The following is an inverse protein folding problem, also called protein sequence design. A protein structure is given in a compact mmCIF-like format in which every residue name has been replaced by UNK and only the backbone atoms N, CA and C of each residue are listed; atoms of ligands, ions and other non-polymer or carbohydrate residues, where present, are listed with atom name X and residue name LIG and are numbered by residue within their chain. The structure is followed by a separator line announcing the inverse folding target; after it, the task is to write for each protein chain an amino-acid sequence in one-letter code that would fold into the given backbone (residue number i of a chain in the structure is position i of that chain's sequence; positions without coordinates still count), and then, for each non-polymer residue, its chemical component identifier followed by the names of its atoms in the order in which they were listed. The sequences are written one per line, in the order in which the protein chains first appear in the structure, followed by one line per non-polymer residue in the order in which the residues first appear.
data_IF_073899944410
#
_entry.id   IF_073899944410
#
_cell.length_a   1.000
_cell.length_b   1.000
_cell.length_c   1.000
_cell.angle_alpha   90.00
_cell.angle_beta   90.00
_cell.angle_gamma   90.00
#
_symmetry.space_group_name_H-M   'P 1'
#
loop_
_entity.id
_entity.type
_entity.pdbx_description
1 polymer ?
#
# COMPACT_ATOMS: atom_id res chain seq x y z
N UNK A 1 48.94 -35.72 -22.17
CA UNK A 1 47.83 -34.82 -23.16
C UNK A 1 46.56 -35.25 -22.60
N UNK A 2 46.00 -35.43 -21.26
CA UNK A 2 44.22 -35.36 -21.18
C UNK A 2 44.14 -34.36 -19.88
N UNK A 3 43.18 -33.36 -21.26
CA UNK A 3 42.04 -32.45 -20.33
C UNK A 3 40.96 -32.84 -19.62
N UNK A 4 40.74 -33.17 -18.55
CA UNK A 4 39.61 -33.12 -17.73
C UNK A 4 38.95 -31.94 -18.03
N UNK A 5 37.81 -32.45 -18.60
CA UNK A 5 36.28 -31.10 -18.25
C UNK A 5 35.67 -31.84 -17.30
N UNK A 6 35.25 -30.47 -16.42
CA UNK A 6 34.24 -30.46 -15.44
C UNK A 6 32.79 -30.14 -15.87
N UNK A 7 32.08 -31.11 -16.35
CA UNK A 7 30.77 -30.91 -16.52
C UNK A 7 29.93 -30.36 -15.58
N UNK A 8 29.76 -29.14 -15.28
CA UNK A 8 28.68 -28.47 -14.11
C UNK A 8 27.56 -28.76 -14.64
N UNK A 9 26.63 -29.58 -13.92
CA UNK A 9 25.32 -29.13 -14.62
C UNK A 9 24.45 -28.41 -13.68
N UNK A 10 24.31 -27.29 -14.42
CA UNK A 10 22.98 -26.27 -13.95
C UNK A 10 21.95 -26.75 -13.49
N UNK A 11 21.70 -27.54 -12.03
CA UNK A 11 20.36 -27.87 -12.17
C UNK A 11 19.03 -26.75 -11.79
N UNK A 12 18.31 -26.51 -13.10
CA UNK A 12 17.48 -25.21 -12.78
C UNK A 12 16.24 -25.74 -11.65
N UNK A 13 16.06 -25.16 -10.71
CA UNK A 13 15.36 -25.18 -9.37
C UNK A 13 13.90 -24.29 -10.66
N UNK A 14 13.19 -25.76 -10.12
CA UNK A 14 11.74 -25.39 -11.11
C UNK A 14 11.02 -24.79 -9.67
N UNK A 15 11.14 -23.88 -9.66
CA UNK A 15 9.82 -23.05 -8.60
C UNK A 15 8.39 -23.25 -9.28
N UNK A 16 7.56 -24.04 -8.38
CA UNK A 16 6.61 -24.34 -9.08
C UNK A 16 5.54 -22.90 -9.23
N UNK A 17 5.02 -22.42 -9.88
CA UNK A 17 3.86 -21.51 -10.04
C UNK A 17 2.65 -22.20 -9.51
N UNK A 18 2.88 -21.23 -8.23
CA UNK A 18 1.29 -21.98 -7.91
C UNK A 18 0.13 -21.82 -8.47
N UNK A 19 -0.74 -22.24 -8.44
CA UNK A 19 -1.83 -22.45 -9.10
C UNK A 19 -2.68 -21.27 -9.29
N UNK A 20 -3.22 -20.94 -10.33
CA UNK A 20 -3.91 -19.31 -10.05
C UNK A 20 -4.85 -19.97 -9.03
N UNK A 21 -5.79 -21.14 -8.38
CA UNK A 21 -6.54 -21.09 -7.06
C UNK A 21 -5.70 -20.75 -5.98
N UNK A 22 -4.32 -21.14 -6.15
CA UNK A 22 -4.08 -21.25 -4.91
C UNK A 22 -3.30 -19.56 -4.41
N UNK A 23 -3.57 -18.63 -5.57
CA UNK A 23 -2.99 -17.38 -5.24
C UNK A 23 -3.94 -16.67 -4.99
N UNK A 24 -5.56 -16.74 -5.38
CA UNK A 24 -6.90 -16.08 -4.70
C UNK A 24 -6.91 -16.52 -3.17
N UNK A 25 -6.86 -17.93 -2.94
CA UNK A 25 -6.91 -18.02 -1.40
C UNK A 25 -5.82 -17.41 -0.40
N UNK A 26 -4.11 -17.39 -1.46
CA UNK A 26 -3.37 -16.73 -0.47
C UNK A 26 -3.39 -14.59 -0.36
N UNK A 27 -4.19 -14.87 -1.65
CA UNK A 27 -5.00 -13.24 -1.38
C UNK A 27 -5.66 -12.84 -0.13
N UNK A 28 -6.92 -13.62 0.09
CA UNK A 28 -7.88 -14.15 0.86
C UNK A 28 -7.28 -13.79 2.38
N UNK A 29 -6.08 -15.00 2.34
CA UNK A 29 -5.52 -15.41 3.81
C UNK A 29 -4.63 -13.78 4.30
N UNK A 30 -4.13 -13.22 3.09
CA UNK A 30 -3.23 -12.13 3.79
C UNK A 30 -4.00 -10.75 3.86
N UNK A 31 -5.45 -11.15 3.09
CA UNK A 31 -6.36 -9.64 3.77
C UNK A 31 -6.63 -9.08 4.97
N UNK A 32 -6.75 -11.42 5.44
CA UNK A 32 -7.62 -11.19 6.32
C UNK A 32 -6.58 -11.58 7.44
N UNK A 33 -4.92 -10.91 7.50
CA UNK A 33 -4.20 -11.49 8.41
C UNK A 33 -3.70 -9.81 8.24
N UNK A 34 -3.65 -9.06 9.77
CA UNK A 34 -3.84 -7.84 9.61
C UNK A 34 -2.05 -7.48 9.91
N UNK A 35 -1.06 -8.29 10.33
CA UNK A 35 0.35 -8.37 10.46
C UNK A 35 1.00 -8.82 9.30
N UNK A 36 0.31 -9.48 8.56
CA UNK A 36 0.85 -9.98 6.90
C UNK A 36 1.72 -8.93 6.02
N UNK A 37 2.32 -9.22 5.17
CA UNK A 37 2.86 -8.47 3.78
C UNK A 37 2.29 -7.38 3.31
N UNK A 38 2.63 -6.27 3.11
CA UNK A 38 2.35 -5.47 1.79
C UNK A 38 1.21 -5.69 0.87
N UNK A 39 -0.05 -5.23 0.84
CA UNK A 39 -0.87 -5.60 -0.39
C UNK A 39 -1.31 -4.61 -1.41
N UNK A 40 -1.02 -5.29 -3.17
CA UNK A 40 -1.39 -4.28 -4.38
C UNK A 40 -2.75 -4.23 -4.21
N UNK A 41 -3.18 -3.49 -4.24
CA UNK A 41 -4.77 -3.20 -5.13
C UNK A 41 -4.77 -2.06 -6.25
N UNK A 42 -5.26 -3.07 -7.15
CA UNK A 42 -4.98 -2.22 -8.87
C UNK A 42 -6.61 -1.49 -8.81
N UNK A 43 -6.50 -0.08 -9.13
CA UNK A 43 -7.42 0.57 -9.70
C UNK A 43 -7.99 0.46 -10.58
N UNK A 44 -8.91 -0.32 -10.50
CA UNK A 44 -9.82 -0.26 -12.47
C UNK A 44 -8.83 -1.57 -12.85
N UNK A 45 -7.93 -2.04 -12.13
CA UNK A 45 -6.81 -3.02 -13.01
C UNK A 45 -5.59 -2.33 -13.79
N UNK A 46 -5.34 -2.90 -15.14
CA UNK A 46 -4.16 -1.92 -15.65
C UNK A 46 -4.20 -1.29 -16.27
N UNK A 47 -4.40 -0.09 -15.90
CA UNK A 47 -5.12 1.25 -17.09
C UNK A 47 -3.97 1.66 -17.20
N UNK A 48 -2.78 1.16 -17.06
CA UNK A 48 -1.83 2.22 -18.30
C UNK A 48 -1.64 1.84 -19.77
N UNK A 49 -2.14 -0.09 -19.73
CA UNK A 49 -1.90 -0.32 -20.92
C UNK A 49 -3.32 -0.56 -21.80
N UNK A 50 -4.25 -0.76 -20.55
CA UNK A 50 -6.04 -0.62 -21.41
C UNK A 50 -7.12 0.31 -20.51
N UNK A 51 -8.34 0.26 -20.77
CA UNK A 51 -8.72 1.18 -20.32
C UNK A 51 -9.42 0.85 -19.03
N UNK A 52 -9.71 1.53 -17.74
CA UNK A 52 -9.73 1.17 -16.38
C UNK A 52 -11.73 0.61 -16.59
N UNK A 53 -11.81 -0.77 -16.07
CA UNK A 53 -12.52 -1.32 -15.94
C UNK A 53 -12.90 -2.31 -16.65
N UNK A 54 -12.19 -2.84 -18.24
CA UNK A 54 -12.12 -3.61 -19.71
C UNK A 54 -11.36 -4.91 -19.01
N UNK A 55 -12.19 -5.69 -19.68
CA UNK A 55 -11.62 -7.12 -19.72
C UNK A 55 -10.14 -7.22 -19.90
N UNK A 56 -9.63 -6.89 -20.61
CA UNK A 56 -7.87 -6.63 -20.75
C UNK A 56 -7.46 -6.10 -19.52
N UNK A 57 -7.72 -4.62 -19.06
CA UNK A 57 -7.11 -4.69 -17.48
C UNK A 57 -6.99 -5.58 -16.36
N UNK A 58 -8.37 -6.19 -16.50
CA UNK A 58 -8.44 -7.37 -15.09
C UNK A 58 -7.84 -8.45 -15.49
N UNK A 59 -7.81 -8.81 -16.77
CA UNK A 59 -6.77 -10.28 -17.11
C UNK A 59 -5.19 -9.65 -17.20
N UNK A 60 -4.64 -8.63 -17.71
CA UNK A 60 -3.46 -8.21 -16.83
C UNK A 60 -3.15 -7.95 -15.45
N UNK A 61 -4.34 -7.71 -14.87
CA UNK A 61 -3.58 -7.60 -13.48
C UNK A 61 -3.78 -8.52 -12.82
N UNK A 62 -4.70 -9.65 -12.98
CA UNK A 62 -4.93 -10.88 -12.64
C UNK A 62 -3.57 -11.69 -13.38
N UNK A 63 -3.36 -11.39 -14.52
CA UNK A 63 -2.03 -12.32 -14.60
C UNK A 63 -0.62 -12.03 -14.46
N UNK A 64 -0.68 -11.13 -13.42
CA UNK A 64 0.62 -9.63 -13.30
C UNK A 64 0.71 -10.52 -11.48
N UNK A 65 -0.68 -11.28 -10.88
CA UNK A 65 -0.21 -11.79 -10.14
C UNK A 65 -0.67 -10.32 -8.68
N UNK A 66 -1.49 -9.30 -9.08
CA UNK A 66 -2.02 -8.28 -8.36
C UNK A 66 -3.31 -8.91 -7.04
N UNK A 67 -2.77 -8.66 -5.62
CA UNK A 67 -3.59 -9.16 -4.64
C UNK A 67 -5.38 -8.51 -4.32
N UNK A 68 -5.49 -7.34 -5.45
CA UNK A 68 -6.74 -6.91 -5.39
C UNK A 68 -6.63 -6.55 -6.87
N UNK A 69 -8.24 -6.48 -7.37
CA UNK A 69 -8.51 -5.61 -8.30
C UNK A 69 -9.76 -4.70 -7.18
N UNK A 70 -9.70 -3.35 -7.17
CA UNK A 70 -10.93 -2.56 -7.12
C UNK A 70 -11.57 -1.60 -8.01
N UNK A 71 -13.06 -1.54 -7.82
CA UNK A 71 -13.89 -0.99 -8.93
C UNK A 71 -15.00 -0.95 -8.15
N UNK A 72 -16.26 -0.02 -8.91
CA UNK A 72 -17.43 0.47 -8.57
C UNK A 72 -18.10 -0.21 -9.70
N UNK A 73 -19.77 -0.62 -9.05
CA UNK A 73 -20.43 -1.31 -10.36
C UNK A 73 -21.64 -0.47 -9.93
N UNK A 74 -22.62 -0.30 -10.61
CA UNK A 74 -24.06 -0.02 -10.92
C UNK A 74 -24.96 -0.53 -11.15
N UNK A 75 -26.15 -0.30 -11.25
CA UNK A 75 -27.05 -1.09 -12.19
C UNK A 75 -27.49 -0.80 -13.42
N UNK A 76 -27.48 -1.36 -14.48
CA UNK A 76 -28.63 -0.92 -15.58
C UNK A 76 -29.94 -0.75 -15.47
N UNK A 77 -31.17 0.06 -16.45
CA UNK A 77 -32.49 -0.02 -16.30
C UNK A 77 -33.02 -1.44 -16.23
N UNK A 78 -32.21 -2.54 -16.77
CA UNK A 78 -32.75 -3.80 -16.93
C UNK A 78 -32.19 -4.76 -15.58
N UNK A 79 -31.29 -4.19 -14.44
CA UNK A 79 -30.91 -4.77 -13.35
C UNK A 79 -29.71 -5.26 -13.08
N UNK A 80 -28.87 -5.67 -14.26
CA UNK A 80 -27.86 -5.86 -14.29
C UNK A 80 -26.58 -4.70 -13.51
N UNK A 81 -25.49 -5.50 -12.73
CA UNK A 81 -24.37 -4.77 -12.36
C UNK A 81 -23.58 -4.61 -13.88
N UNK A 82 -23.75 -3.41 -14.39
CA UNK A 82 -21.77 -2.90 -15.26
C UNK A 82 -20.53 -2.41 -14.30
N UNK A 83 -19.98 -2.33 -14.91
CA UNK A 83 -18.16 -2.04 -13.79
C UNK A 83 -18.62 -0.39 -14.59
N UNK A 84 -18.83 0.68 -13.40
CA UNK A 84 -18.59 2.19 -13.44
C UNK A 84 -18.35 3.14 -12.39
N UNK A 85 -17.69 3.94 -12.90
CA UNK A 85 -17.12 4.55 -11.81
C UNK A 85 -18.19 5.55 -10.94
N UNK A 86 -19.20 6.09 -12.13
CA UNK A 86 -19.54 7.37 -11.81
C UNK A 86 -21.54 7.09 -12.56
N UNK A 87 -22.36 7.60 -12.08
CA UNK A 87 -23.81 7.46 -12.82
C UNK A 87 -23.88 7.81 -14.13
N UNK A 88 -23.19 8.85 -14.15
CA UNK A 88 -23.22 9.60 -15.52
C UNK A 88 -22.16 8.92 -16.29
N UNK A 89 -22.25 8.32 -17.67
CA UNK A 89 -21.39 7.83 -18.65
C UNK A 89 -20.51 8.87 -19.35
N UNK A 90 -20.94 10.46 -18.66
CA UNK A 90 -20.17 11.14 -19.80
C UNK A 90 -18.64 11.01 -19.29
N UNK A 91 -17.76 11.26 -20.70
CA UNK A 91 -16.38 10.77 -20.18
C UNK A 91 -15.53 10.07 -20.00
N UNK A 92 -16.96 8.81 -19.44
CA UNK A 92 -16.04 7.55 -19.66
C UNK A 92 -16.06 6.82 -20.69
N UNK A 93 -17.48 6.86 -21.52
CA UNK A 93 -18.15 5.92 -22.44
C UNK A 93 -18.35 6.43 -23.80
N UNK A 94 -18.45 6.06 -24.73
CA UNK A 94 -18.00 6.62 -26.09
C UNK A 94 -19.46 5.73 -27.00
N UNK A 95 -20.18 6.44 -27.59
CA UNK A 95 -20.66 5.21 -28.92
C UNK A 95 -19.43 4.29 -29.82
N UNK A 96 -20.26 3.77 -30.78
CA UNK A 96 -19.44 2.78 -31.59
C UNK A 96 -18.82 4.08 -32.69
N UNK A 97 -18.88 5.40 -32.83
CA UNK A 97 -18.20 6.59 -33.58
C UNK A 97 -17.42 7.36 -32.96
N UNK A 98 -17.26 6.98 -31.51
CA UNK A 98 -16.60 7.56 -30.57
C UNK A 98 -16.88 8.57 -29.68
N UNK A 99 -18.56 9.48 -30.28
CA UNK A 99 -18.94 10.38 -29.75
C UNK A 99 -18.90 10.27 -27.78
N UNK A 100 -18.59 10.91 -26.80
CA UNK A 100 -19.19 11.17 -25.55
C UNK A 100 -20.10 10.79 -25.60
N UNK A 101 -21.35 9.42 -24.74
CA UNK A 101 -22.30 9.32 -24.14
C UNK A 101 -22.69 9.99 -23.12
N UNK A 102 -23.78 10.77 -23.03
CA UNK A 102 -24.36 11.33 -21.89
C UNK A 102 -25.47 11.08 -21.05
N UNK A 103 -25.27 9.85 -20.37
CA UNK A 103 -26.65 9.47 -19.92
C UNK A 103 -26.20 8.86 -18.53
N UNK A 104 -27.44 8.52 -18.22
CA UNK A 104 -26.91 7.55 -16.77
C UNK A 104 -27.04 5.73 -16.99
N UNK A 105 -26.17 5.62 -15.66
CA UNK A 105 -26.21 3.81 -16.29
C UNK A 105 -27.66 3.50 -15.95
N UNK A 106 -28.36 4.08 -15.25
CA UNK A 106 -29.59 3.30 -14.93
C UNK A 106 -30.35 3.56 -15.64
N UNK A 107 -30.18 4.45 -16.50
CA UNK A 107 -31.27 4.99 -17.99
C UNK A 107 -30.83 3.84 -19.15
N UNK A 108 -29.83 3.11 -18.80
CA UNK A 108 -29.68 1.89 -20.21
C UNK A 108 -29.77 0.82 -19.94
N UNK A 109 -30.12 0.09 -21.05
CA UNK A 109 -29.95 -1.39 -20.55
C UNK A 109 -28.62 -1.93 -20.69
N UNK A 110 -28.50 -3.28 -20.34
CA UNK A 110 -27.10 -3.90 -20.82
C UNK A 110 -27.11 -4.38 -22.23
N UNK A 111 -28.03 -4.89 -23.11
CA UNK A 111 -27.56 -4.64 -24.73
C UNK A 111 -26.94 -3.46 -25.07
N UNK A 112 -27.90 -2.59 -24.66
CA UNK A 112 -27.60 -0.68 -25.29
C UNK A 112 -26.04 -0.87 -24.61
N UNK A 113 -25.81 -0.69 -23.51
CA UNK A 113 -24.57 -0.48 -22.95
C UNK A 113 -23.15 -1.08 -23.32
N UNK A 114 -23.51 -2.49 -24.01
CA UNK A 114 -22.80 -3.30 -24.41
C UNK A 114 -22.10 -3.38 -26.02
N UNK A 115 -22.82 -1.97 -26.55
CA UNK A 115 -23.07 -1.21 -28.01
C UNK A 115 -22.10 -0.47 -27.73
N UNK A 116 -21.86 0.01 -26.48
CA UNK A 116 -20.85 1.25 -26.12
C UNK A 116 -19.09 0.95 -26.30
N UNK A 117 -18.66 1.97 -25.88
CA UNK A 117 -16.94 1.51 -25.81
C UNK A 117 -16.24 2.24 -24.58
N UNK A 118 -15.50 1.97 -23.61
CA UNK A 118 -15.07 2.44 -23.08
C UNK A 118 -13.95 3.51 -23.72
N UNK A 119 -13.26 4.95 -23.05
CA UNK A 119 -13.02 5.39 -23.35
C UNK A 119 -11.57 5.84 -22.94
N UNK A 120 -10.30 5.11 -23.18
CA UNK A 120 -8.94 5.36 -22.65
C UNK A 120 -8.56 6.47 -21.82
N UNK A 121 -7.84 6.86 -20.18
CA UNK A 121 -7.74 7.90 -19.78
C UNK A 121 -6.72 8.59 -21.06
N UNK A 122 -6.77 10.20 -20.60
CA UNK A 122 -6.24 10.87 -21.57
C UNK A 122 -5.88 10.76 -23.33
N UNK A 123 -6.59 9.59 -23.46
CA UNK A 123 -6.28 9.53 -25.09
C UNK A 123 -7.79 9.69 -26.08
N UNK A 124 -7.28 10.08 -27.30
CA UNK A 124 -8.18 10.80 -27.90
C UNK A 124 -8.44 9.13 -29.04
N UNK A 125 -8.44 7.91 -28.85
CA UNK A 125 -8.49 6.86 -29.36
C UNK A 125 -9.05 6.38 -29.19
N UNK A 126 -10.26 5.39 -29.96
CA UNK A 126 -11.28 4.71 -29.26
C UNK A 126 -10.38 3.41 -28.90
N UNK A 127 -10.74 2.75 -27.80
CA UNK A 127 -9.82 1.56 -27.51
C UNK A 127 -10.91 0.16 -27.79
N UNK A 128 -11.87 0.55 -28.63
CA UNK A 128 -12.46 -0.93 -28.72
C UNK A 128 -13.15 -1.64 -27.94
N UNK A 129 -12.71 -1.71 -26.65
CA UNK A 129 -13.34 -2.57 -25.33
C UNK A 129 -14.58 -2.12 -24.94
N UNK A 130 -15.11 -3.33 -25.03
CA UNK A 130 -17.03 -2.80 -24.48
C UNK A 130 -16.65 -3.02 -22.96
N UNK A 131 -18.06 -2.30 -22.35
CA UNK A 131 -18.47 -2.42 -20.90
C UNK A 131 -18.40 -3.30 -20.13
N UNK A 132 -17.50 -3.52 -19.09
CA UNK A 132 -17.36 -4.93 -18.31
C UNK A 132 -18.81 -5.35 -17.65
N UNK A 133 -18.96 -6.46 -17.04
CA UNK A 133 -20.08 -6.81 -16.33
C UNK A 133 -19.24 -7.00 -14.97
N UNK A 134 -20.09 -7.00 -13.76
CA UNK A 134 -19.37 -7.42 -12.68
C UNK A 134 -19.33 -9.14 -12.65
N UNK A 135 -20.82 -9.76 -13.21
CA UNK A 135 -20.61 -11.43 -13.71
C UNK A 135 -19.22 -11.43 -14.21
N UNK A 136 -18.46 -10.72 -15.14
CA UNK A 136 -17.27 -10.88 -16.18
C UNK A 136 -16.33 -10.87 -15.36
N UNK A 137 -16.64 -9.72 -14.45
CA UNK A 137 -15.51 -9.32 -13.84
C UNK A 137 -15.22 -10.53 -12.15
N UNK A 138 -16.44 -10.96 -12.37
CA UNK A 138 -16.12 -12.26 -11.07
C UNK A 138 -15.28 -13.14 -11.54
N UNK A 139 -15.52 -13.69 -12.89
CA UNK A 139 -14.90 -14.92 -13.61
C UNK A 139 -13.25 -14.67 -14.05
N UNK A 140 -13.42 -13.19 -13.91
CA UNK A 140 -12.01 -13.02 -14.73
C UNK A 140 -11.01 -13.27 -13.16
N UNK A 141 -11.96 -12.59 -12.20
CA UNK A 141 -11.07 -12.57 -10.60
C UNK A 141 -10.77 -13.76 -9.98
N UNK A 142 -11.58 -15.33 -10.34
CA UNK A 142 -11.83 -16.58 -9.32
C UNK A 142 -10.87 -17.16 -9.35
N UNK A 143 -10.61 -17.06 -8.03
CA UNK A 143 -9.08 -18.15 -8.50
C UNK A 143 -7.87 -17.13 -8.62
N UNK A 144 -7.80 -16.29 -9.14
CA UNK A 144 -6.66 -15.37 -9.04
C UNK A 144 -6.03 -14.23 -8.33
N UNK A 145 -7.27 -13.64 -8.02
CA UNK A 145 -7.13 -12.40 -6.79
C UNK A 145 -8.35 -12.08 -6.12
N UNK A 146 -8.31 -11.24 -5.10
CA UNK A 146 -9.40 -10.65 -4.68
C UNK A 146 -10.28 -9.40 -5.49
N UNK A 147 -11.46 -9.44 -5.16
CA UNK A 147 -12.26 -8.13 -5.93
C UNK A 147 -12.90 -7.37 -5.05
N UNK A 148 -12.58 -6.22 -5.09
CA UNK A 148 -12.83 -5.17 -4.12
C UNK A 148 -14.07 -4.06 -4.91
N UNK A 149 -15.22 -4.61 -4.37
CA UNK A 149 -16.57 -3.65 -4.88
C UNK A 149 -16.94 -2.87 -4.00
N UNK A 150 -17.68 -1.60 -4.90
CA UNK A 150 -18.89 -0.43 -3.75
C UNK A 150 -19.28 -0.53 -4.87
N UNK A 151 -20.40 0.00 -4.41
CA UNK A 151 -22.28 0.22 -4.95
C UNK A 151 -22.66 1.40 -4.17
N UNK A 152 -23.73 1.62 -4.66
CA UNK A 152 -24.76 2.83 -3.88
C UNK A 152 -25.29 2.01 -2.54
N UNK A 153 -25.87 2.83 -1.95
CA UNK A 153 -26.11 1.59 -0.82
C UNK A 153 -27.69 0.81 -1.18
N UNK A 154 -28.73 1.78 -2.17
CA UNK A 154 -30.05 1.10 -2.32
C UNK A 154 -29.65 0.20 -3.09
N UNK A 155 -28.59 -0.45 -3.76
CA UNK A 155 -28.09 -1.25 -4.86
C UNK A 155 -27.57 -2.69 -3.77
N UNK A 156 -26.94 -2.61 -2.33
CA UNK A 156 -25.94 -3.50 -1.84
C UNK A 156 -26.96 -4.90 -1.85
N UNK A 157 -28.57 -4.97 -1.76
CA UNK A 157 -29.26 -5.90 -1.80
C UNK A 157 -29.50 -7.09 -2.88
N UNK A 158 -29.35 -6.24 -4.03
CA UNK A 158 -28.77 -6.80 -5.00
C UNK A 158 -27.46 -7.18 -5.17
N UNK A 159 -26.53 -6.46 -4.92
CA UNK A 159 -25.21 -7.19 -5.26
C UNK A 159 -24.87 -8.22 -3.76
N UNK A 160 -25.65 -8.31 -2.97
CA UNK A 160 -25.30 -9.41 -2.36
C UNK A 160 -25.78 -10.91 -2.84
N UNK A 161 -27.15 -11.11 -3.39
CA UNK A 161 -27.40 -11.44 -4.14
C UNK A 161 -26.79 -12.51 -5.22
N UNK A 162 -26.10 -11.40 -6.03
CA UNK A 162 -25.69 -11.61 -7.22
C UNK A 162 -23.82 -12.40 -7.02
N UNK A 163 -23.39 -12.16 -5.73
CA UNK A 163 -22.53 -12.66 -5.33
C UNK A 163 -22.81 -13.74 -4.33
N UNK A 164 -24.02 -14.19 -3.99
CA UNK A 164 -23.99 -15.75 -3.74
C UNK A 164 -24.59 -16.44 -4.37
N UNK A 165 -25.07 -15.93 -5.57
CA UNK A 165 -25.77 -17.16 -6.81
C UNK A 165 -24.02 -17.12 -7.40
N UNK A 166 -23.21 -16.28 -7.52
CA UNK A 166 -22.57 -16.48 -8.21
C UNK A 166 -21.32 -17.61 -6.92
N UNK A 167 -21.37 -17.62 -6.09
CA UNK A 167 -20.45 -18.09 -5.37
C UNK A 167 -19.04 -17.62 -5.23
N UNK A 168 -19.56 -15.97 -4.65
CA UNK A 168 -17.90 -15.25 -4.69
C UNK A 168 -17.60 -14.70 -3.30
N UNK A 169 -17.92 -15.18 -2.31
CA UNK A 169 -18.41 -14.84 -1.15
C UNK A 169 -16.80 -15.05 -0.31
N UNK A 170 -15.90 -15.61 -1.03
CA UNK A 170 -14.57 -16.09 -0.60
C UNK A 170 -13.30 -15.24 -1.28
N UNK A 171 -13.98 -14.93 -2.73
CA UNK A 171 -12.83 -13.43 -3.20
C UNK A 171 -13.64 -12.09 -3.23
N UNK A 172 -14.99 -12.01 -3.30
CA UNK A 172 -15.16 -10.67 -2.95
C UNK A 172 -14.90 -9.87 -1.65
N UNK A 173 -14.51 -8.59 -1.78
CA UNK A 173 -14.33 -7.35 -0.90
C UNK A 173 -15.32 -6.76 -0.92
N UNK A 174 -16.60 -6.41 -0.09
CA UNK A 174 -17.52 -5.08 0.35
C UNK A 174 -16.27 -4.05 0.51
N UNK A 175 -16.69 -3.26 -0.18
CA UNK A 175 -15.93 -1.84 0.35
C UNK A 175 -17.34 -0.42 0.74
N UNK A 176 -17.00 -0.34 1.71
CA UNK A 176 -18.40 0.56 2.15
C UNK A 176 -17.62 1.57 3.20
N UNK A 177 -18.62 2.51 3.83
CA UNK A 177 -18.53 3.28 4.62
C UNK A 177 -19.47 2.83 6.11
N UNK A 178 -18.55 2.38 7.43
CA UNK A 178 -18.75 1.28 8.63
C UNK A 178 -20.07 2.45 9.02
N UNK A 179 -19.89 3.71 9.87
CA UNK A 179 -21.23 4.43 9.85
C UNK A 179 -22.49 4.13 8.94
N UNK A 180 -22.00 4.17 7.12
CA UNK A 180 -23.21 4.63 6.34
C UNK A 180 -24.03 3.60 6.88
N UNK A 181 -25.23 3.80 7.23
CA UNK A 181 -26.57 3.14 6.83
C UNK A 181 -26.39 1.25 7.36
N UNK A 182 -26.08 1.33 8.58
CA UNK A 182 -25.62 0.10 8.88
C UNK A 182 -24.71 -1.16 8.23
N UNK A 183 -23.83 -0.55 7.23
CA UNK A 183 -23.31 -1.60 5.98
C UNK A 183 -22.24 -2.37 7.36
N UNK A 184 -21.89 -1.63 8.12
CA UNK A 184 -21.04 -2.81 9.09
C UNK A 184 -21.82 -4.16 9.32
N UNK A 185 -22.93 -3.82 9.86
CA UNK A 185 -24.00 -5.13 9.98
C UNK A 185 -24.43 -5.67 8.73
N UNK A 186 -24.85 -5.12 8.11
CA UNK A 186 -25.11 -6.12 6.43
C UNK A 186 -23.62 -6.21 6.42
N UNK A 187 -22.57 -5.88 5.85
CA UNK A 187 -21.69 -6.76 5.33
C UNK A 187 -21.00 -8.05 6.52
N UNK A 188 -21.01 -8.06 7.53
CA UNK A 188 -20.76 -9.10 8.57
C UNK A 188 -21.56 -10.19 8.47
N UNK A 189 -23.00 -9.94 8.11
CA UNK A 189 -24.18 -11.63 7.62
C UNK A 189 -23.97 -11.45 6.17
N UNK A 190 -22.60 -11.47 5.48
CA UNK A 190 -22.32 -11.84 4.01
C UNK A 190 -21.03 -12.16 4.53
N UNK A 191 -19.97 -11.13 4.81
CA UNK A 191 -18.87 -12.40 4.56
C UNK A 191 -17.68 -11.53 5.30
N UNK A 192 -17.15 -12.18 5.89
CA UNK A 192 -15.57 -11.48 6.35
C UNK A 192 -15.10 -10.39 5.77
N UNK A 193 -15.00 -10.55 4.27
CA UNK A 193 -14.00 -10.09 3.58
C UNK A 193 -14.85 -8.50 3.07
N UNK A 194 -14.55 -7.30 4.29
CA UNK A 194 -15.08 -6.35 3.67
C UNK A 194 -14.03 -5.23 4.50
N UNK A 195 -14.46 -3.99 3.70
CA UNK A 195 -13.04 -3.03 3.66
C UNK A 195 -14.64 -1.68 4.42
N UNK A 196 -13.59 -1.12 5.92
CA UNK A 196 -14.64 0.42 5.94
C UNK A 196 -13.98 1.50 5.09
N UNK A 197 -14.57 2.78 5.22
CA UNK A 197 -13.66 3.82 4.37
C UNK A 197 -13.95 5.06 5.39
N UNK A 198 -12.80 5.92 5.66
CA UNK A 198 -13.00 7.25 5.97
C UNK A 198 -12.26 8.11 5.41
N UNK A 199 -13.04 8.96 4.91
CA UNK A 199 -12.35 10.12 4.58
C UNK A 199 -12.88 11.48 4.95
N UNK A 200 -11.31 11.75 5.89
CA UNK A 200 -11.52 13.10 6.64
C UNK A 200 -10.06 13.63 7.57
N UNK A 201 -9.81 14.60 8.26
CA UNK A 201 -9.25 15.02 9.16
C UNK A 201 -9.29 15.45 10.20
N UNK A 202 -10.38 14.88 10.75
CA UNK A 202 -10.54 14.90 12.53
C UNK A 202 -10.55 13.77 13.37
N UNK A 203 -9.32 13.58 13.91
CA UNK A 203 -8.84 12.71 15.06
C UNK A 203 -10.01 12.34 15.65
N UNK A 204 -11.05 12.31 16.17
CA UNK A 204 -11.95 11.76 17.09
C UNK A 204 -13.41 11.31 16.19
N UNK A 205 -13.55 12.04 15.30
CA UNK A 205 -14.04 11.12 13.99
C UNK A 205 -13.28 10.02 13.22
N UNK A 206 -11.97 9.60 12.75
CA UNK A 206 -11.28 8.86 12.24
C UNK A 206 -11.37 7.59 13.08
N UNK A 207 -11.02 8.05 14.42
CA UNK A 207 -10.96 6.77 15.60
C UNK A 207 -12.16 6.25 16.09
N UNK A 208 -13.42 7.34 15.96
CA UNK A 208 -15.03 6.32 15.73
C UNK A 208 -15.08 5.60 14.95
N UNK A 209 -14.86 6.01 13.81
CA UNK A 209 -15.23 5.12 12.19
C UNK A 209 -14.55 3.91 12.13
N UNK A 210 -13.57 3.96 12.48
CA UNK A 210 -12.33 2.65 12.48
C UNK A 210 -12.79 2.04 13.81
N UNK A 211 -13.43 2.46 14.83
CA UNK A 211 -14.04 1.54 15.83
C UNK A 211 -15.11 0.86 15.34
N UNK A 212 -15.97 1.92 14.82
CA UNK A 212 -16.95 0.87 14.22
C UNK A 212 -16.90 -0.12 13.06
N UNK A 213 -15.69 0.19 12.49
CA UNK A 213 -15.24 -0.94 11.55
C UNK A 213 -14.52 -2.18 11.83
N UNK A 214 -13.94 -1.99 12.92
CA UNK A 214 -13.24 -2.92 13.98
C UNK A 214 -14.10 -4.32 14.79
N UNK A 215 -15.51 -2.97 15.08
CA UNK A 215 -16.46 -4.08 16.12
C UNK A 215 -17.54 -4.58 15.00
N UNK A 216 -17.08 -4.07 13.48
CA UNK A 216 -17.81 -4.54 12.30
C UNK A 216 -17.17 -5.88 11.88
N UNK A 217 -15.95 -6.18 12.76
CA UNK A 217 -14.85 -7.21 12.12
C UNK A 217 -14.95 -6.97 10.62
N UNK A 218 -14.14 -5.85 9.78
CA UNK A 218 -13.86 -5.77 9.05
C UNK A 218 -12.02 -6.10 8.74
N UNK A 219 -11.90 -6.83 7.88
CA UNK A 219 -10.44 -6.66 7.54
C UNK A 219 -9.50 -5.64 7.45
N UNK A 220 -10.29 -4.73 6.97
CA UNK A 220 -9.30 -4.10 6.13
C UNK A 220 -10.34 -1.87 6.34
N UNK A 221 -9.69 -1.05 6.70
CA UNK A 221 -10.38 0.21 6.79
C UNK A 221 -9.31 1.16 5.53
N UNK A 222 -10.01 2.33 4.52
CA UNK A 222 -9.53 2.83 3.69
C UNK A 222 -9.70 3.92 4.66
N UNK A 223 -9.04 4.89 4.65
CA UNK A 223 -8.57 6.30 5.05
C UNK A 223 -8.28 6.79 3.97
N UNK A 224 -8.96 8.20 3.64
CA UNK A 224 -8.58 9.43 2.78
C UNK A 224 -8.29 11.08 3.35
N UNK A 225 -7.57 11.62 3.30
CA UNK A 225 -7.17 13.00 3.06
C UNK A 225 -6.32 13.96 2.16
N UNK A 226 -6.80 14.79 1.64
CA UNK A 226 -6.08 15.82 0.98
C UNK A 226 -4.44 16.18 1.54
N UNK A 227 -5.11 15.99 2.87
CA UNK A 227 -3.54 17.08 3.87
C UNK A 227 -2.64 16.28 4.23
N UNK A 228 -1.68 16.91 3.32
CA UNK A 228 -0.06 16.22 3.79
C UNK A 228 -0.05 15.72 5.02
N UNK A 229 -0.34 16.46 6.04
CA UNK A 229 -0.30 16.23 7.68
C UNK A 229 -1.57 15.89 8.65
N UNK A 230 -2.73 15.04 7.51
CA UNK A 230 -3.45 14.48 8.10
C UNK A 230 -3.12 13.72 9.38
N UNK A 231 -4.22 13.54 10.32
CA UNK A 231 -4.22 12.83 11.80
C UNK A 231 -4.77 10.96 10.87
N UNK A 232 -4.71 11.23 9.51
CA UNK A 232 -4.58 9.50 9.19
C UNK A 232 -3.47 9.30 9.22
N UNK A 233 -2.42 10.02 9.11
CA UNK A 233 -0.64 9.61 8.93
C UNK A 233 -0.11 9.56 10.42
N UNK A 234 -0.97 9.76 11.55
CA UNK A 234 -0.64 9.63 12.78
C UNK A 234 -0.24 8.61 13.60
N UNK A 235 0.67 8.13 14.10
CA UNK A 235 1.36 6.76 15.06
C UNK A 235 -0.20 6.70 15.61
N UNK A 236 -0.60 7.89 16.94
CA UNK A 236 -2.32 7.55 17.38
C UNK A 236 -3.01 7.06 16.79
N UNK A 237 -3.69 7.28 15.50
CA UNK A 237 -4.54 6.95 14.84
C UNK A 237 -4.30 5.27 14.11
N UNK A 238 -2.64 5.17 13.66
CA UNK A 238 -2.10 3.67 13.23
C UNK A 238 -2.26 2.81 14.09
N UNK A 239 -2.39 3.09 15.54
CA UNK A 239 -2.16 2.15 16.73
C UNK A 239 -3.10 1.58 16.32
N UNK A 240 -4.48 1.56 16.20
CA UNK A 240 -5.54 0.93 15.92
C UNK A 240 -5.86 -0.08 14.81
N UNK A 241 -5.20 -0.08 14.19
CA UNK A 241 -5.03 -1.36 13.23
C UNK A 241 -3.86 -2.62 13.82
N UNK A 242 -2.55 -2.34 14.51
CA UNK A 242 -1.91 -3.26 14.65
C UNK A 242 -2.79 -4.70 15.58
N UNK A 243 -2.82 -5.48 14.72
CA UNK A 243 -3.01 -6.83 15.43
C UNK A 243 -5.04 -7.07 14.89
N UNK A 244 -5.28 -6.11 14.46
CA UNK A 244 -6.57 -6.05 14.26
C UNK A 244 -7.22 -5.87 12.73
N UNK A 245 -6.58 -5.14 12.09
CA UNK A 245 -6.79 -4.84 10.74
C UNK A 245 -6.40 -4.51 9.87
N UNK A 246 -6.35 -3.90 8.65
CA UNK A 246 -5.86 -3.30 8.21
C UNK A 246 -5.76 -2.27 7.66
N UNK A 247 -4.75 -1.16 7.34
CA UNK A 247 -5.28 0.46 6.41
C UNK A 247 -5.15 0.09 5.80
N UNK A 248 -5.93 0.67 4.61
CA UNK A 248 -6.09 1.07 3.46
C UNK A 248 -5.64 2.51 2.95
N UNK A 249 -5.25 2.32 1.91
CA UNK A 249 -4.88 4.00 1.34
C UNK A 249 -5.14 3.74 -0.16
N UNK A 250 -5.48 4.79 -0.89
CA UNK A 250 -5.09 5.16 -2.48
C UNK A 250 -4.23 6.21 -2.57
N UNK A 251 -3.24 5.49 -2.88
CA UNK A 251 -2.24 6.38 -4.06
C UNK A 251 -2.34 6.64 -5.24
N UNK A 252 -3.14 6.25 -5.96
CA UNK A 252 -3.78 6.40 -6.91
C UNK A 252 -4.73 7.86 -7.50
N UNK A 253 -4.92 8.54 -6.38
CA UNK A 253 -5.35 10.16 -6.22
C UNK A 253 -4.38 10.61 -4.89
N UNK A 254 -3.75 11.74 -5.99
CA UNK A 254 -3.03 12.38 -4.41
C UNK A 254 -4.36 13.38 -3.88
N UNK A 255 -5.10 13.52 -3.67
CA UNK A 255 -5.88 14.26 -3.04
C UNK A 255 -6.47 13.07 -2.04
N UNK A 256 -6.29 11.94 -2.03
CA UNK A 256 -6.78 10.67 -1.56
C UNK A 256 -5.58 10.66 -0.62
N UNK A 257 -4.80 10.45 -1.03
CA UNK A 257 -3.22 10.46 0.04
C UNK A 257 -2.01 11.26 0.24
N UNK A 258 -2.76 12.37 0.85
CA UNK A 258 -1.73 14.07 1.26
C UNK A 258 -0.84 14.11 0.21
N UNK A 259 -0.91 14.13 -1.20
CA UNK A 259 -0.29 14.71 -2.03
C UNK A 259 1.13 13.89 -2.06
N UNK A 260 1.13 12.48 -1.55
CA UNK A 260 1.93 11.52 -1.97
C UNK A 260 1.91 11.13 -3.54
N UNK A 261 3.15 11.02 -4.75
CA UNK A 261 2.89 10.44 -5.71
C UNK A 261 3.08 8.98 -5.41
N UNK A 262 2.22 8.34 -6.43
CA UNK A 262 1.90 6.94 -6.97
C UNK A 262 3.12 6.37 -7.15
N UNK A 263 4.44 6.10 -6.25
CA UNK A 263 5.38 5.36 -6.90
C UNK A 263 5.89 5.01 -5.44
N UNK A 264 7.58 4.18 -6.21
CA UNK A 264 7.81 3.51 -4.63
C UNK A 264 8.00 4.37 -3.72
N UNK A 265 8.50 5.59 -3.61
CA UNK A 265 8.48 6.96 -2.92
C UNK A 265 7.95 6.96 -2.34
N UNK A 266 6.48 7.32 -2.62
CA UNK A 266 5.32 7.19 -2.39
C UNK A 266 4.88 6.24 -1.16
N UNK A 267 4.94 4.83 -1.94
CA UNK A 267 4.72 3.64 -1.26
C UNK A 267 5.51 3.32 -0.18
N UNK A 268 6.68 3.83 -0.25
CA UNK A 268 7.27 3.48 1.16
C UNK A 268 6.79 4.62 2.27
N UNK A 269 6.88 5.57 1.76
CA UNK A 269 6.61 6.57 2.92
C UNK A 269 4.94 6.01 3.64
N UNK A 270 3.91 5.74 2.81
CA UNK A 270 2.67 5.12 3.20
C UNK A 270 2.66 3.94 4.38
N UNK A 271 3.93 2.55 3.77
CA UNK A 271 4.13 2.13 4.30
C UNK A 271 4.89 2.04 5.71
N UNK A 272 5.60 2.94 5.82
CA UNK A 272 6.02 3.58 6.92
C UNK A 272 5.30 4.13 7.78
N UNK A 273 4.07 4.83 7.71
CA UNK A 273 3.54 5.34 8.32
C UNK A 273 2.35 4.30 8.93
N UNK A 274 1.94 3.10 8.60
CA UNK A 274 1.45 1.95 8.90
C UNK A 274 0.17 1.43 7.95
N UNK A 275 0.52 2.08 6.54
CA UNK A 275 -0.53 1.12 5.52
C UNK A 275 -0.24 -0.02 5.02
N UNK A 276 -0.91 -0.96 5.09
CA UNK A 276 -0.99 -2.47 4.85
C UNK A 276 -1.17 -2.87 4.05
N UNK A 277 -2.66 -2.16 2.86
CA UNK A 277 -3.09 -2.40 1.24
C UNK A 277 -2.95 -0.78 0.81
N UNK A 278 -2.50 -0.42 -0.54
CA UNK A 278 -2.25 -0.44 -1.00
C UNK A 278 -2.73 0.44 -2.08
N UNK A 279 -4.01 1.10 -2.92
CA UNK A 279 -4.73 0.98 -4.27
C UNK A 279 -3.57 1.98 -5.02
N UNK A 280 -3.45 1.37 -6.32
CA UNK A 280 -2.49 2.43 -6.96
C UNK A 280 -3.06 1.96 -8.79
N UNK A 281 -2.41 3.11 -9.65
CA UNK A 281 -2.61 2.79 -11.21
C UNK A 281 -1.30 2.29 -11.56
N UNK A 282 -0.21 1.90 -10.71
CA UNK A 282 0.73 1.55 -11.64
C UNK A 282 0.98 0.20 -10.41
N UNK A 283 0.08 -0.76 -11.03
CA UNK A 283 0.21 -1.93 -10.22
C UNK A 283 1.27 -3.09 -10.27
N UNK A 284 2.04 -2.62 -11.34
CA UNK A 284 3.12 -3.92 -11.82
C UNK A 284 4.41 -3.33 -11.26
N UNK A 285 4.50 -1.61 -10.70
CA UNK A 285 5.63 -0.94 -10.39
C UNK A 285 5.21 -1.64 -8.73
N UNK A 286 4.12 -2.05 -8.30
CA UNK A 286 3.71 -2.00 -6.86
C UNK A 286 4.24 -3.21 -6.67
N UNK A 287 3.65 -4.29 -6.96
CA UNK A 287 4.44 -5.05 -7.45
C UNK A 287 5.63 -5.89 -7.00
N UNK A 288 6.20 -4.82 -7.87
CA UNK A 288 7.94 -5.42 -8.22
C UNK A 288 7.99 -4.67 -6.83
N UNK A 289 7.65 -3.45 -6.15
CA UNK A 289 7.72 -3.09 -4.96
C UNK A 289 8.26 -4.17 -3.38
N UNK A 290 7.11 -4.49 -4.00
CA UNK A 290 6.65 -5.84 -2.64
C UNK A 290 8.01 -6.91 -2.86
N UNK A 291 7.84 -7.55 -4.35
CA UNK A 291 8.72 -8.26 -4.31
C UNK A 291 10.43 -8.05 -4.00
N UNK A 292 10.65 -6.93 -4.06
CA UNK A 292 12.12 -6.44 -3.72
C UNK A 292 11.98 -6.09 -2.14
N UNK A 293 11.01 -5.72 -1.08
CA UNK A 293 10.91 -5.91 -0.28
C UNK A 293 10.94 -7.29 0.90
N UNK A 294 10.30 -8.41 -0.14
CA UNK A 294 10.51 -10.04 -0.04
C UNK A 294 11.62 -10.30 0.18
N UNK A 295 12.92 -9.70 -1.26
CA UNK A 295 14.33 -10.01 -1.15
C UNK A 295 14.91 -9.35 -0.71
N UNK A 296 14.65 -8.44 0.23
CA UNK A 296 15.34 -7.02 1.54
C UNK A 296 15.17 -8.58 2.58
N UNK A 297 14.17 -8.82 2.82
CA UNK A 297 13.60 -9.49 4.06
C UNK A 297 14.43 -10.73 4.32
N UNK A 298 14.38 -11.85 3.01
CA UNK A 298 15.47 -12.66 3.13
C UNK A 298 17.07 -12.47 3.28
N UNK A 299 17.16 -11.28 2.92
CA UNK A 299 18.79 -10.70 2.64
C UNK A 299 19.25 -10.59 4.46
N UNK A 300 17.97 -9.77 4.94
CA UNK A 300 18.00 -9.50 6.36
C UNK A 300 17.67 -10.36 7.43
N UNK A 301 17.01 -11.47 7.33
CA UNK A 301 17.00 -12.52 7.75
C UNK A 301 18.42 -13.10 8.02
N UNK A 302 19.10 -13.50 6.84
CA UNK A 302 20.54 -14.00 6.50
C UNK A 302 21.65 -13.33 7.17
N UNK A 303 21.15 -12.22 7.75
CA UNK A 303 22.21 -11.28 8.31
C UNK A 303 22.47 -11.43 10.03
N UNK A 304 20.73 -11.24 10.16
CA UNK A 304 20.50 -11.70 11.64
C UNK A 304 20.95 -13.15 12.41
N UNK A 305 20.79 -14.21 11.50
CA UNK A 305 21.16 -14.95 11.56
C UNK A 305 22.36 -15.28 11.92
N UNK A 306 22.89 -14.79 10.74
CA UNK A 306 25.08 -14.47 10.94
C UNK A 306 25.14 -13.98 12.49
N UNK A 307 24.83 -13.12 12.63
CA UNK A 307 24.67 -12.15 13.46
C UNK A 307 24.54 -13.00 15.39
N UNK A 308 23.86 -13.46 15.17
CA UNK A 308 23.02 -14.39 16.24
C UNK A 308 24.55 -15.77 16.45
N UNK A 309 24.88 -16.43 15.23
CA UNK A 309 26.00 -17.38 15.45
C UNK A 309 27.59 -16.69 15.51
N UNK A 310 27.59 -15.73 14.91
CA UNK A 310 28.64 -14.55 15.54
C UNK A 310 28.97 -14.28 17.10
N UNK A 311 27.28 -13.77 17.74
CA UNK A 311 27.83 -13.86 19.36
C UNK A 311 27.73 -15.11 19.79
N UNK A 312 27.30 -15.84 19.28
CA UNK A 312 27.53 -17.29 20.07
C UNK A 312 28.57 -18.22 19.73
N UNK A 313 29.56 -17.50 19.03
CA UNK A 313 30.57 -18.62 18.83
C UNK A 313 31.82 -18.43 19.80
N UNK A 314 31.57 -17.90 21.16
CA UNK A 314 32.67 -17.92 21.73
C UNK A 314 33.34 -17.46 21.43
N UNK A 315 33.91 -16.89 20.52
CA UNK A 315 35.02 -15.97 19.48
C UNK A 315 35.62 -14.25 20.30
N UNK A 316 34.23 -13.92 20.46
CA UNK A 316 34.27 -12.65 21.00
C UNK A 316 33.69 -12.54 22.49
N UNK A 317 34.66 -11.77 23.47
CA UNK A 317 33.63 -11.68 24.62
C UNK A 317 32.46 -10.89 24.70
N UNK A 318 31.42 -11.06 25.70
CA UNK A 318 30.37 -10.95 25.55
C UNK A 318 30.22 -9.46 25.86
N UNK A 319 31.20 -8.70 26.60
CA UNK A 319 31.23 -7.20 26.43
C UNK A 319 31.04 -6.57 25.17
N UNK A 320 32.02 -6.89 23.87
CA UNK A 320 32.03 -6.65 23.11
C UNK A 320 31.05 -7.08 21.74
N UNK A 321 29.93 -7.72 22.25
CA UNK A 321 29.46 -8.16 21.65
C UNK A 321 27.58 -7.33 21.46
N UNK A 322 27.49 -6.81 22.22
CA UNK A 322 26.20 -5.98 22.28
C UNK A 322 26.09 -4.95 21.96
N UNK A 323 26.12 -4.28 21.16
CA UNK A 323 25.93 -3.72 19.73
C UNK A 323 25.56 -4.96 18.10
N UNK A 324 26.28 -5.23 17.81
CA UNK A 324 25.77 -6.60 17.20
C UNK A 324 24.25 -7.22 17.80
N UNK A 325 24.24 -7.60 19.07
CA UNK A 325 23.22 -7.92 19.35
C UNK A 325 21.83 -7.36 19.40
N UNK A 326 22.08 -6.11 20.14
CA UNK A 326 21.13 -4.98 19.55
C UNK A 326 20.90 -4.80 18.28
N UNK A 327 21.63 -4.44 17.14
CA UNK A 327 21.20 -4.36 15.85
C UNK A 327 20.58 -5.65 15.28
N UNK A 328 20.79 -6.99 15.60
CA UNK A 328 20.31 -8.11 15.39
C UNK A 328 18.84 -8.47 16.16
N UNK A 329 18.40 -7.68 17.07
CA UNK A 329 17.03 -7.63 17.70
C UNK A 329 16.11 -6.64 17.18
N UNK A 330 16.84 -5.82 16.49
CA UNK A 330 16.42 -4.92 15.56
C UNK A 330 15.53 -4.95 14.32
N UNK A 331 16.69 -5.86 13.72
CA UNK A 331 16.29 -6.83 12.50
C UNK A 331 15.55 -7.94 12.95
N UNK A 332 15.63 -8.90 13.67
CA UNK A 332 14.08 -9.38 13.80
C UNK A 332 12.92 -9.00 14.29
N UNK A 333 12.73 -7.74 14.99
CA UNK A 333 11.27 -6.83 15.03
C UNK A 333 11.30 -6.13 13.92
N UNK A 334 11.93 -6.12 12.80
CA UNK A 334 11.22 -5.73 11.82
C UNK A 334 10.87 -6.80 10.50
N UNK A 335 11.73 -8.29 11.08
CA UNK A 335 11.37 -9.44 10.34
C UNK A 335 9.59 -9.78 11.04
N UNK A 336 9.25 -9.61 12.00
CA UNK A 336 8.08 -9.69 12.97
C UNK A 336 7.13 -8.80 11.97
N UNK A 337 7.54 -7.86 11.68
CA UNK A 337 6.40 -6.83 11.16
C UNK A 337 6.06 -7.16 9.47
N UNK A 338 5.26 -7.53 8.95
CA UNK A 338 4.81 -7.92 7.89
C UNK A 338 5.01 -6.71 6.57
N UNK A 339 4.08 -5.56 6.95
CA UNK A 339 4.09 -4.33 6.01
C UNK A 339 5.17 -3.45 5.80
N UNK A 340 6.33 -3.77 6.50
CA UNK A 340 7.34 -2.74 7.15
C UNK A 340 8.00 -2.40 5.30
N UNK A 341 8.42 -1.40 5.23
CA UNK A 341 8.40 -0.51 3.53
C UNK A 341 10.19 -0.97 3.55
N UNK A 342 10.18 -0.80 2.00
CA UNK A 342 11.46 -1.44 1.77
C UNK A 342 12.80 -0.94 2.29
N UNK A 343 12.92 0.86 2.31
CA UNK A 343 13.83 1.07 2.93
C UNK A 343 14.07 1.14 4.57
N UNK A 344 13.02 1.07 5.38
CA UNK A 344 13.54 0.25 6.60
C UNK A 344 14.19 -1.01 6.72
N UNK A 345 14.09 -1.99 5.89
CA UNK A 345 14.14 -3.21 5.94
C UNK A 345 15.64 -3.03 5.43
N UNK A 346 15.99 -2.78 4.29
CA UNK A 346 17.18 -2.20 3.48
C UNK A 346 18.59 -1.47 4.63
N UNK A 347 17.31 -0.46 5.55
CA UNK A 347 18.67 0.10 6.41
C UNK A 347 18.75 -0.71 7.63
N UNK A 348 18.20 -1.20 8.15
CA UNK A 348 17.87 -2.27 8.66
C UNK A 348 18.99 -3.81 8.99
N UNK A 349 19.25 -4.23 7.67
CA UNK A 349 20.32 -4.82 7.30
C UNK A 349 21.40 -4.09 7.22
N UNK A 350 21.39 -3.13 6.54
CA UNK A 350 22.65 -2.54 6.76
C UNK A 350 23.39 -1.97 8.24
N UNK A 351 22.59 -1.82 9.10
CA UNK A 351 22.93 -1.70 10.14
C UNK A 351 23.14 -3.20 11.19
N UNK A 352 22.93 -3.99 10.86
CA UNK A 352 23.30 -5.50 10.60
C UNK A 352 24.85 -5.71 10.68
N UNK A 353 24.90 -5.38 9.45
CA UNK A 353 26.55 -5.48 8.82
C UNK A 353 27.50 -4.79 9.51
N UNK A 354 26.62 -3.49 9.78
CA UNK A 354 28.35 -2.31 10.12
C UNK A 354 28.68 -3.19 11.71
N UNK A 355 27.34 -3.37 12.37
CA UNK A 355 28.04 -3.65 13.73
C UNK A 355 28.42 -5.25 13.78
N UNK A 356 28.50 -6.06 12.83
CA UNK A 356 28.99 -7.39 12.63
C UNK A 356 30.35 -7.17 12.08
N UNK A 357 30.80 -6.35 11.11
CA UNK A 357 32.16 -5.50 10.76
C UNK A 357 32.76 -5.20 11.62
N UNK A 358 32.12 -3.89 12.18
CA UNK A 358 32.85 -3.41 13.83
C UNK A 358 33.36 -4.49 14.77
N UNK A 359 32.58 -5.54 14.79
CA UNK A 359 33.15 -6.49 15.84
C UNK A 359 33.98 -7.01 15.48
N UNK A 360 34.32 -7.57 13.87
CA UNK A 360 35.29 -8.52 13.45
C UNK A 360 36.56 -7.47 13.43
N UNK A 361 36.48 -6.37 13.32
CA UNK A 361 37.52 -5.77 12.61
C UNK A 361 37.61 -4.93 13.93
N UNK A 362 37.56 -5.47 15.35
CA UNK A 362 37.92 -4.78 16.57
C UNK A 362 37.79 -2.91 16.73
N UNK A 363 36.94 -2.27 15.66
CA UNK A 363 36.62 -0.82 15.92
C UNK A 363 35.21 -0.99 16.73
N UNK A 364 35.61 -0.47 18.37
CA UNK A 364 34.70 0.14 18.59
C UNK A 364 34.21 1.42 18.51
N UNK A 365 32.87 1.69 18.63
CA UNK A 365 32.11 3.31 18.10
C UNK A 365 32.79 4.06 18.29
N UNK A 366 33.03 4.82 17.51
CA UNK A 366 33.53 6.22 17.05
C UNK A 366 33.51 6.78 18.69
N UNK A 367 34.29 7.16 18.94
CA UNK A 367 34.38 7.74 19.94
C UNK A 367 33.68 9.02 19.73
N UNK A 368 32.36 8.90 21.16
CA UNK A 368 31.46 9.98 21.13
C UNK A 368 32.65 11.36 21.35
N UNK A 369 33.02 12.29 20.66
CA UNK A 369 33.79 13.18 21.00
C UNK A 369 33.29 13.78 22.24
N UNK A 370 33.42 13.87 23.49
CA UNK A 370 32.61 14.30 24.70
C UNK A 370 32.83 15.90 24.54
N UNK A 371 31.33 15.77 24.24
CA UNK A 371 31.53 17.80 24.05
C UNK A 371 31.06 18.11 25.26
N UNK A 372 33.11 18.73 25.67
CA UNK A 372 33.57 19.21 26.94
C UNK A 372 32.71 21.35 26.52
N UNK A 373 31.87 21.20 26.54
CA UNK A 373 31.19 22.60 26.71
C UNK A 373 31.44 22.88 28.39
N UNK A 374 32.40 23.28 28.76
CA UNK A 374 32.38 24.05 30.06
C UNK A 374 31.62 25.10 30.24
N UNK A 375 31.12 25.55 31.02
CA UNK A 375 30.18 26.39 31.58
C UNK A 375 30.95 27.77 30.93
N UNK A 376 32.01 27.96 31.01
CA UNK A 376 32.53 29.54 30.34
C UNK A 376 32.68 29.21 28.59
N UNK A 377 32.82 28.09 28.32
CA UNK A 377 32.40 28.01 26.47
C UNK A 377 31.56 28.54 26.37
N UNK A 378 30.68 27.87 27.01
CA UNK A 378 29.06 28.49 26.91
C UNK A 378 29.00 30.24 27.13
N UNK A 379 29.35 30.39 28.14
CA UNK A 379 28.99 31.97 28.72
C UNK A 379 30.36 33.08 27.27
N UNK A 380 31.70 32.84 26.81
CA UNK A 380 31.64 32.81 26.06
C UNK A 380 31.16 32.99 24.68
N UNK A 381 30.42 31.75 24.00
CA UNK A 381 29.96 31.97 22.94
C UNK A 381 28.75 32.45 22.95
N UNK A 382 28.05 32.49 23.98
CA UNK A 382 26.74 33.68 24.31
C UNK A 382 27.04 35.07 24.26
N UNK A 383 28.46 35.47 24.86
CA UNK A 383 28.87 36.82 24.40
C UNK A 383 29.34 37.33 23.34
N UNK A 384 30.21 36.62 22.90
CA UNK A 384 30.60 36.82 21.23
C UNK A 384 29.28 36.63 20.42
N UNK A 385 28.14 36.07 21.08
CA UNK A 385 26.75 35.91 19.50
C UNK A 385 26.14 37.13 19.75
N UNK A 386 25.92 37.77 21.45
CA UNK A 386 25.63 39.21 22.04
C UNK A 386 26.66 39.76 20.96
N UNK A 387 27.88 40.28 21.13
CA UNK A 387 28.80 41.19 20.35
C UNK A 387 28.27 41.46 19.35
N UNK A 388 28.45 40.32 18.29
CA UNK A 388 28.19 40.20 16.94
C UNK A 388 26.67 40.83 16.50
N UNK A 389 25.59 41.00 17.33
CA UNK A 389 24.15 41.10 17.33
C UNK A 389 24.30 42.62 17.61
N UNK A 390 25.28 42.87 18.93
CA UNK A 390 25.42 44.56 19.42
C UNK A 390 25.87 45.44 18.41
N UNK A 391 27.23 44.44 17.55
CA UNK A 391 28.00 45.52 16.47
C UNK A 391 26.73 45.86 15.12
N UNK A 392 26.26 44.26 14.71
CA UNK A 392 25.26 44.62 13.54
C UNK A 392 24.28 45.94 13.88
N UNK A 393 23.84 45.59 14.82
CA UNK A 393 22.82 46.56 15.35
C UNK A 393 23.36 48.25 15.79
N UNK A 394 25.05 48.31 15.83
CA UNK A 394 24.94 49.64 15.90
C UNK A 394 25.64 49.82 14.74
N UNK A 395 25.96 49.04 13.62
CA UNK A 395 26.44 49.25 12.50
C UNK A 395 25.15 49.77 11.43
N UNK A 396 23.79 49.10 11.60
CA UNK A 396 22.73 49.27 10.84
C UNK A 396 22.20 50.52 11.09
N UNK A 397 22.58 51.36 12.78
CA UNK A 397 21.76 52.15 13.48
C UNK A 397 22.77 53.45 12.41
N UNK A 398 24.05 53.30 12.69
CA UNK A 398 25.31 54.31 12.13
C UNK A 398 24.91 54.61 10.93
N UNK A 399 25.31 53.38 9.97
CA UNK A 399 24.38 53.53 8.57
C UNK A 399 23.05 54.42 8.21
N UNK A 400 21.95 54.18 9.31
CA UNK A 400 20.67 55.56 8.82
C UNK A 400 20.99 56.88 9.20
N UNK A 401 22.40 57.13 10.02
CA UNK A 401 22.84 58.25 10.46
C UNK A 401 23.38 59.21 9.63
N UNK A 402 23.79 58.82 8.13
CA UNK A 402 24.54 59.90 7.35
C UNK A 402 22.92 60.50 6.41
N UNK A 403 23.01 62.08 6.97
CA UNK A 403 21.98 62.48 5.85
C UNK A 403 22.39 62.41 4.22
#
# INVERSE_FOLDING_TARGET
MCALAALTALAWVFVPAASAADAGLQARELFLDPDGRLMCAARGGDTLNYPANSQQAFESSAGTGVDIITTTARLTKDGEFVLAENENTLGAWVDGKGADVDKKVSELTLDEIKTLRLKPAGSKALSGCPVLTLKEALAICKGSCLLMVSVPEEQRGKLAGLIESSNAEDFVVLRGRGSGSGFSAWAQGKTRLAAGYYGGNIVFMATREIGRCLDGKMAAVELSSANPYSVIFSRYVMKRFEGRARAMISAADPASCGKREDNALGWDNLAAKGYSVIETDYAPELMQYIQDIEAARGELERRVKNADALCSSGAYESAGTGELRAAAARGQAVLDGGSTPLSRVRETAYEVNEAAVRLQNGTQAQEKGVFDATPGRIAAAALCTAAIAAAQVYTYKKSRKKP
#
